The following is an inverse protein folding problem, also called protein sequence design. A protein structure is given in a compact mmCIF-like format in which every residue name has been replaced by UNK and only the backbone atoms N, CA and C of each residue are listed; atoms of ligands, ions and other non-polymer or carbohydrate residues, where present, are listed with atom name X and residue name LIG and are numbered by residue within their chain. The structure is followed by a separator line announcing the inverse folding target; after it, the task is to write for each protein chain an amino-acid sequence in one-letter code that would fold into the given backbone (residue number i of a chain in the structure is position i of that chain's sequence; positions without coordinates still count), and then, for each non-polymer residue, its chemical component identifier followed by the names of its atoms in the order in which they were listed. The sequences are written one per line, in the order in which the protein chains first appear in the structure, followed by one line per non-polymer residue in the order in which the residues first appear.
data_IF_894845455373
#
_entry.id   IF_894845455373
#
_cell.length_a   1.000
_cell.length_b   1.000
_cell.length_c   1.000
_cell.angle_alpha   90.00
_cell.angle_beta   90.00
_cell.angle_gamma   90.00
#
_symmetry.space_group_name_H-M   'P 1'
#
loop_
_entity.id
_entity.type
_entity.pdbx_description
1 polymer ?
#
# COMPACT_ATOMS: atom_id res chain seq x y z
N UNK A 1 19.11 -31.97 -11.68
CA UNK A 1 18.25 -32.75 -12.29
C UNK A 1 16.99 -32.09 -12.80
N UNK A 2 16.44 -31.69 -13.72
CA UNK A 2 15.63 -30.55 -14.17
C UNK A 2 14.55 -31.77 -14.66
N UNK A 3 13.08 -31.67 -14.12
CA UNK A 3 12.06 -32.36 -14.41
C UNK A 3 11.57 -31.05 -15.02
N UNK A 4 11.34 -30.29 -16.29
CA UNK A 4 10.15 -29.41 -17.08
C UNK A 4 8.89 -29.89 -16.81
N UNK A 5 8.19 -29.14 -15.81
CA UNK A 5 6.31 -29.60 -16.14
C UNK A 5 6.42 -28.61 -17.33
N UNK A 6 6.08 -29.53 -18.49
CA UNK A 6 5.30 -28.57 -19.37
C UNK A 6 3.84 -28.90 -19.37
N UNK A 7 3.12 -27.97 -18.32
CA UNK A 7 1.67 -28.14 -18.86
C UNK A 7 1.71 -27.35 -20.23
N UNK A 8 1.50 -27.82 -21.15
CA UNK A 8 0.98 -27.06 -22.71
C UNK A 8 -0.58 -26.85 -22.36
N UNK A 9 -0.63 -25.52 -22.04
CA UNK A 9 -2.02 -24.83 -22.53
C UNK A 9 -2.32 -25.61 -24.00
N UNK A 10 -3.49 -26.40 -23.52
CA UNK A 10 -4.12 -27.38 -24.36
C UNK A 10 -4.14 -26.19 -26.21
N UNK A 11 -3.26 -26.72 -26.70
CA UNK A 11 -3.10 -26.48 -28.28
C UNK A 11 -4.81 -26.79 -28.67
N UNK A 12 -5.56 -26.35 -29.77
CA UNK A 12 -6.60 -26.42 -29.72
C UNK A 12 -7.18 -28.23 -29.52
N UNK A 13 -8.08 -28.33 -28.76
CA UNK A 13 -7.43 -30.07 -29.03
C UNK A 13 -9.31 -29.66 -29.33
N UNK A 14 -9.70 -30.96 -30.39
CA UNK A 14 -10.64 -30.53 -31.01
C UNK A 14 -12.06 -30.82 -30.19
N UNK A 15 -11.89 -31.23 -28.63
CA UNK A 15 -12.75 -31.54 -27.79
C UNK A 15 -12.61 -29.23 -26.77
N UNK A 16 -11.36 -28.79 -26.92
CA UNK A 16 -12.07 -27.50 -26.52
C UNK A 16 -12.64 -26.39 -27.15
N UNK A 17 -12.51 -26.71 -28.53
CA UNK A 17 -13.07 -26.01 -29.92
C UNK A 17 -14.80 -26.48 -30.12
N UNK A 18 -14.93 -27.99 -29.79
CA UNK A 18 -16.48 -28.14 -29.22
C UNK A 18 -17.10 -27.61 -28.04
N UNK A 19 -16.20 -27.60 -26.75
CA UNK A 19 -16.83 -26.71 -25.92
C UNK A 19 -17.17 -25.43 -26.11
N UNK A 20 -16.14 -24.75 -26.66
CA UNK A 20 -16.40 -23.30 -27.05
C UNK A 20 -17.89 -23.14 -28.22
N UNK A 21 -17.92 -24.12 -28.99
CA UNK A 21 -19.23 -23.77 -29.54
C UNK A 21 -20.56 -24.14 -28.84
N UNK A 22 -20.39 -24.93 -27.98
CA UNK A 22 -21.13 -25.53 -27.71
C UNK A 22 -21.80 -24.24 -26.18
N UNK A 23 -20.74 -23.48 -26.25
CA UNK A 23 -20.64 -22.10 -25.47
C UNK A 23 -21.69 -21.49 -25.71
N UNK A 24 -20.83 -20.47 -27.09
CA UNK A 24 -21.76 -19.88 -28.17
C UNK A 24 -23.15 -20.41 -28.58
N UNK A 25 -23.31 -21.80 -28.50
CA UNK A 25 -25.10 -22.23 -28.65
C UNK A 25 -26.05 -21.86 -27.11
N UNK A 26 -24.87 -22.00 -25.85
CA UNK A 26 -25.37 -21.52 -24.87
C UNK A 26 -25.90 -20.66 -24.92
N UNK A 27 -25.12 -19.40 -24.78
CA UNK A 27 -25.76 -17.89 -25.15
C UNK A 27 -26.31 -17.52 -25.75
N UNK A 28 -26.58 -18.11 -27.33
CA UNK A 28 -28.08 -17.68 -27.90
C UNK A 28 -28.83 -18.79 -27.49
N UNK A 29 -29.06 -19.46 -27.12
CA UNK A 29 -30.04 -20.20 -26.41
C UNK A 29 -30.92 -19.34 -25.25
N UNK A 30 -29.97 -18.72 -24.41
CA UNK A 30 -30.49 -18.28 -23.18
C UNK A 30 -31.00 -16.91 -23.53
N UNK A 31 -30.35 -16.16 -24.60
CA UNK A 31 -30.82 -14.91 -25.13
C UNK A 31 -32.36 -15.16 -25.89
N UNK A 32 -32.64 -16.46 -26.52
CA UNK A 32 -33.81 -17.11 -27.15
C UNK A 32 -35.21 -17.55 -26.22
N UNK A 33 -34.54 -18.26 -24.93
CA UNK A 33 -35.28 -19.05 -24.45
C UNK A 33 -36.52 -18.45 -23.79
N UNK A 34 -37.86 -18.63 -23.92
CA UNK A 34 -39.31 -18.20 -22.83
C UNK A 34 -38.70 -18.41 -21.14
N UNK A 35 -39.49 -17.60 -20.76
CA UNK A 35 -39.32 -17.62 -19.13
C UNK A 35 -39.17 -18.58 -18.77
N UNK A 36 -40.19 -19.58 -18.80
CA UNK A 36 -40.33 -21.38 -18.79
C UNK A 36 -39.46 -22.03 -19.07
N UNK A 37 -38.94 -21.71 -20.22
CA UNK A 37 -37.65 -22.50 -20.26
C UNK A 37 -36.22 -22.25 -19.44
N UNK A 38 -36.22 -21.08 -19.74
CA UNK A 38 -34.65 -20.37 -18.55
C UNK A 38 -34.83 -21.04 -17.56
N UNK A 39 -36.50 -20.98 -16.88
CA UNK A 39 -36.14 -21.63 -15.15
C UNK A 39 -35.81 -23.13 -14.97
N UNK A 40 -36.32 -23.83 -16.36
CA UNK A 40 -35.60 -25.53 -16.27
C UNK A 40 -34.11 -25.24 -17.02
N UNK A 41 -33.95 -24.42 -17.50
CA UNK A 41 -32.14 -24.28 -17.85
C UNK A 41 -31.38 -23.95 -16.78
N UNK A 42 -31.77 -23.02 -15.99
CA UNK A 42 -31.17 -22.02 -15.42
C UNK A 42 -30.23 -23.13 -14.36
N UNK A 43 -30.86 -24.22 -13.45
CA UNK A 43 -30.02 -25.06 -12.41
C UNK A 43 -28.87 -25.34 -13.44
N UNK A 44 -28.60 -26.04 -14.81
CA UNK A 44 -27.76 -26.44 -15.45
C UNK A 44 -26.98 -25.59 -15.47
N UNK A 45 -27.52 -24.10 -16.49
CA UNK A 45 -26.45 -22.62 -16.40
C UNK A 45 -25.81 -22.46 -15.50
N UNK A 46 -25.98 -22.34 -14.55
CA UNK A 46 -25.59 -21.84 -13.17
C UNK A 46 -24.10 -23.42 -12.97
N UNK A 47 -24.29 -24.40 -13.25
CA UNK A 47 -23.41 -25.27 -13.31
C UNK A 47 -21.86 -24.75 -14.16
N UNK A 48 -22.68 -24.88 -15.09
CA UNK A 48 -22.12 -24.66 -16.60
C UNK A 48 -21.19 -23.27 -16.80
N UNK A 49 -21.87 -21.98 -15.88
CA UNK A 49 -20.90 -20.78 -15.55
C UNK A 49 -20.04 -21.08 -14.55
N UNK A 50 -20.18 -21.39 -13.04
CA UNK A 50 -19.35 -21.64 -12.59
C UNK A 50 -17.85 -22.51 -13.06
N UNK A 51 -18.25 -23.35 -14.04
CA UNK A 51 -17.31 -24.38 -14.70
C UNK A 51 -16.44 -23.26 -15.43
N UNK A 52 -17.26 -22.77 -16.46
CA UNK A 52 -16.29 -21.80 -17.43
C UNK A 52 -15.85 -20.51 -16.23
N UNK A 53 -16.31 -20.30 -15.62
CA UNK A 53 -15.47 -18.81 -14.82
C UNK A 53 -14.13 -19.72 -14.47
N UNK A 54 -14.03 -20.75 -14.01
CA UNK A 54 -12.67 -21.21 -13.15
C UNK A 54 -12.12 -21.70 -14.96
N UNK A 55 -12.64 -21.82 -16.06
CA UNK A 55 -11.81 -22.09 -17.39
C UNK A 55 -11.45 -20.55 -17.56
N UNK A 56 -11.84 -19.34 -17.66
CA UNK A 56 -11.37 -18.26 -18.03
C UNK A 56 -10.28 -17.59 -16.58
N UNK A 57 -10.63 -17.95 -15.39
CA UNK A 57 -9.07 -17.84 -14.37
C UNK A 57 -7.85 -18.68 -15.10
N UNK A 58 -8.27 -19.61 -15.32
CA UNK A 58 -7.30 -20.62 -15.83
C UNK A 58 -6.47 -20.34 -16.89
N UNK A 59 -7.06 -19.54 -17.73
CA UNK A 59 -6.84 -19.23 -19.16
C UNK A 59 -5.82 -17.91 -18.99
N UNK A 60 -6.56 -17.30 -18.13
CA UNK A 60 -5.61 -15.76 -17.73
C UNK A 60 -4.48 -16.06 -17.14
N UNK A 61 -4.24 -17.18 -16.01
CA UNK A 61 -3.15 -17.74 -15.19
C UNK A 61 -2.03 -18.12 -16.20
N UNK A 62 -2.34 -18.76 -17.03
CA UNK A 62 -1.57 -19.58 -18.05
C UNK A 62 -1.50 -18.40 -19.00
N UNK A 63 -2.13 -17.66 -19.39
CA UNK A 63 -0.97 -16.45 -20.38
C UNK A 63 -0.64 -15.35 -19.89
N UNK A 64 -0.64 -15.29 -18.37
CA UNK A 64 -0.08 -13.99 -17.69
C UNK A 64 1.59 -14.69 -17.00
N UNK A 65 1.39 -15.83 -17.35
CA UNK A 65 2.75 -16.93 -16.83
C UNK A 65 3.96 -16.62 -18.17
N UNK A 66 3.18 -16.52 -18.98
CA UNK A 66 4.06 -16.52 -20.53
C UNK A 66 3.45 -15.48 -21.68
N UNK A 67 4.12 -13.87 -20.80
CA UNK A 67 3.50 -12.52 -21.25
C UNK A 67 4.39 -12.32 -22.82
N UNK A 68 5.49 -13.36 -22.72
CA UNK A 68 6.04 -13.19 -24.25
C UNK A 68 5.61 -13.98 -25.65
N UNK A 69 4.76 -14.78 -25.12
CA UNK A 69 3.84 -15.41 -26.04
C UNK A 69 2.83 -15.10 -26.60
N UNK A 70 3.49 -14.76 -28.03
CA UNK A 70 2.16 -13.79 -28.97
C UNK A 70 0.98 -14.72 -28.99
N UNK A 71 0.82 -15.80 -29.72
CA UNK A 71 0.23 -16.64 -29.82
C UNK A 71 -0.84 -17.35 -28.91
N UNK A 72 -0.21 -17.53 -27.73
CA UNK A 72 -0.98 -17.26 -26.68
C UNK A 72 -2.17 -15.94 -26.55
N UNK A 73 -1.35 -15.24 -26.42
CA UNK A 73 -2.05 -13.67 -26.20
C UNK A 73 -3.01 -13.72 -27.01
N UNK A 74 -3.03 -14.09 -28.60
CA UNK A 74 -3.80 -13.51 -29.80
C UNK A 74 -5.04 -14.25 -29.85
N UNK A 75 -4.75 -15.56 -29.48
CA UNK A 75 -5.59 -16.85 -29.19
C UNK A 75 -6.58 -16.72 -27.86
N UNK A 76 -5.83 -16.06 -26.87
CA UNK A 76 -6.92 -15.87 -25.52
C UNK A 76 -8.06 -15.04 -25.59
N UNK A 77 -7.60 -13.78 -26.44
CA UNK A 77 -9.36 -12.79 -26.41
C UNK A 77 -10.15 -14.21 -27.51
N UNK A 78 -9.58 -14.87 -28.93
CA UNK A 78 -10.91 -15.32 -29.35
C UNK A 78 -11.30 -16.98 -28.52
N UNK A 79 -10.61 -17.48 -27.35
CA UNK A 79 -11.32 -17.69 -26.09
C UNK A 79 -12.16 -17.61 -25.09
N UNK A 80 -11.79 -16.59 -25.24
CA UNK A 80 -12.75 -15.74 -23.82
C UNK A 80 -13.91 -15.17 -24.20
N UNK A 81 -14.09 -14.77 -25.53
CA UNK A 81 -15.06 -14.27 -26.10
C UNK A 81 -16.41 -15.00 -25.94
N UNK A 82 -16.33 -15.74 -26.37
CA UNK A 82 -17.95 -16.82 -26.14
C UNK A 82 -18.45 -17.33 -24.74
N UNK A 83 -17.18 -17.58 -24.12
CA UNK A 83 -17.95 -17.56 -22.83
C UNK A 83 -18.27 -16.18 -21.99
N UNK A 84 -17.43 -15.68 -22.31
CA UNK A 84 -18.19 -14.13 -21.95
C UNK A 84 -19.38 -13.61 -22.02
N UNK A 85 -19.89 -14.13 -23.52
CA UNK A 85 -21.04 -13.87 -24.02
C UNK A 85 -22.22 -14.77 -23.28
N UNK A 86 -21.84 -15.76 -22.89
CA UNK A 86 -22.84 -16.77 -22.06
C UNK A 86 -22.84 -15.84 -20.50
N UNK A 87 -22.26 -15.42 -19.92
CA UNK A 87 -22.21 -14.60 -18.44
C UNK A 87 -23.00 -13.17 -18.82
N UNK A 88 -22.62 -12.62 -20.00
CA UNK A 88 -23.72 -11.85 -19.93
C UNK A 88 -25.27 -11.86 -20.89
N UNK A 89 -25.48 -12.74 -21.66
CA UNK A 89 -26.61 -13.47 -21.49
C UNK A 89 -27.70 -13.78 -20.36
N UNK A 90 -26.71 -13.95 -19.68
CA UNK A 90 -27.17 -14.57 -17.89
C UNK A 90 -27.42 -13.15 -17.29
N UNK A 91 -27.16 -12.52 -17.36
CA UNK A 91 -26.84 -11.82 -16.08
C UNK A 91 -27.48 -10.96 -16.62
N UNK A 92 -27.74 -10.51 -18.16
CA UNK A 92 -28.67 -9.52 -18.55
C UNK A 92 -30.25 -10.28 -18.68
N UNK A 93 -30.45 -11.38 -19.45
CA UNK A 93 -31.79 -11.90 -18.77
C UNK A 93 -32.45 -11.86 -17.30
N UNK A 94 -31.44 -12.41 -16.47
CA UNK A 94 -32.08 -12.50 -15.10
C UNK A 94 -32.12 -11.27 -14.44
N UNK A 95 -31.33 -9.72 -15.10
CA UNK A 95 -31.89 -8.41 -14.73
C UNK A 95 -33.43 -7.69 -15.12
N UNK A 96 -33.74 -8.40 -16.13
CA UNK A 96 -34.73 -8.48 -16.61
C UNK A 96 -35.93 -8.64 -16.18
N UNK A 97 -35.59 -9.42 -14.99
CA UNK A 97 -36.65 -10.41 -14.34
C UNK A 97 -36.42 -9.97 -12.97
N UNK A 98 -37.64 -9.79 -12.25
CA UNK A 98 -38.00 -9.75 -11.02
C UNK A 98 -37.77 -10.46 -9.90
N UNK A 99 -36.54 -10.89 -9.91
CA UNK A 99 -35.99 -11.62 -9.05
C UNK A 99 -36.38 -11.20 -7.41
N UNK A 100 -37.28 -11.61 -6.75
CA UNK A 100 -37.25 -11.68 -5.26
C UNK A 100 -35.70 -11.93 -4.82
N UNK A 101 -35.45 -11.36 -3.66
CA UNK A 101 -33.77 -10.80 -3.44
C UNK A 101 -33.24 -12.38 -2.73
N UNK A 102 -33.11 -13.09 -3.39
CA UNK A 102 -32.63 -14.65 -2.84
C UNK A 102 -31.46 -14.98 -2.67
N UNK A 103 -30.41 -14.40 -1.80
CA UNK A 103 -29.25 -15.06 -1.34
C UNK A 103 -28.62 -16.21 -2.36
N UNK A 104 -29.47 -17.43 -2.61
CA UNK A 104 -29.23 -18.46 -2.70
C UNK A 104 -29.46 -18.70 -4.56
N UNK A 105 -29.91 -17.59 -4.94
CA UNK A 105 -30.21 -18.04 -6.59
C UNK A 105 -28.82 -17.18 -7.30
N UNK A 106 -28.57 -16.28 -6.65
CA UNK A 106 -27.08 -15.10 -6.65
C UNK A 106 -25.79 -16.23 -6.54
N UNK A 107 -25.58 -17.57 -5.94
CA UNK A 107 -24.74 -17.84 -5.89
C UNK A 107 -23.18 -18.49 -6.04
N UNK A 108 -23.69 -17.92 -7.67
CA UNK A 108 -22.75 -18.43 -9.10
C UNK A 108 -22.07 -17.05 -9.22
N UNK A 109 -22.70 -15.81 -9.09
CA UNK A 109 -22.42 -14.14 -9.38
C UNK A 109 -21.49 -14.29 -8.94
N UNK A 110 -20.70 -14.44 -7.65
CA UNK A 110 -19.07 -14.39 -7.33
C UNK A 110 -18.25 -15.14 -8.06
N UNK A 111 -18.44 -16.28 -8.92
CA UNK A 111 -17.59 -17.01 -9.69
C UNK A 111 -17.65 -16.07 -11.25
N UNK A 112 -18.36 -15.49 -11.28
CA UNK A 112 -18.56 -14.72 -12.79
C UNK A 112 -18.25 -13.15 -12.42
N UNK A 113 -17.76 -12.64 -11.63
CA UNK A 113 -17.39 -11.55 -10.80
C UNK A 113 -16.00 -11.62 -11.06
N UNK A 114 -15.43 -12.82 -10.40
CA UNK A 114 -14.10 -12.98 -10.43
C UNK A 114 -13.48 -13.66 -11.32
N UNK A 115 -13.89 -13.59 -12.14
CA UNK A 115 -13.31 -14.10 -13.92
C UNK A 115 -13.27 -12.70 -14.84
N UNK A 116 -14.43 -12.21 -14.42
CA UNK A 116 -14.17 -10.55 -15.13
C UNK A 116 -12.95 -9.99 -14.21
N UNK A 117 -12.55 -10.11 -13.31
CA UNK A 117 -11.77 -9.02 -12.42
C UNK A 117 -10.47 -9.76 -12.80
N UNK A 118 -10.40 -11.07 -13.15
CA UNK A 118 -9.23 -11.90 -13.55
C UNK A 118 -9.25 -11.24 -15.06
N UNK A 119 -9.70 -11.17 -16.03
CA UNK A 119 -9.86 -10.89 -17.63
C UNK A 119 -9.28 -9.44 -16.94
N UNK A 120 -9.77 -8.28 -16.58
CA UNK A 120 -9.46 -6.68 -16.21
C UNK A 120 -8.38 -6.62 -15.41
N UNK A 121 -8.26 -7.49 -14.77
CA UNK A 121 -7.06 -7.06 -13.96
C UNK A 121 -5.45 -7.86 -14.22
N UNK A 122 -6.01 -8.75 -15.05
CA UNK A 122 -4.24 -8.93 -15.26
C UNK A 122 -2.80 -8.52 -16.18
N UNK A 123 -3.77 -7.27 -16.68
CA UNK A 123 -2.14 -6.15 -16.90
C UNK A 123 -1.81 -6.80 -18.24
N UNK A 124 -2.32 -7.86 -19.26
CA UNK A 124 -1.25 -8.39 -20.13
C UNK A 124 -0.72 -7.24 -21.53
N UNK A 125 0.45 -7.59 -22.32
CA UNK A 125 0.45 -6.70 -23.15
C UNK A 125 -0.32 -5.83 -24.37
N UNK A 126 -1.15 -7.02 -24.73
CA UNK A 126 -2.21 -7.03 -25.66
C UNK A 126 -3.84 -6.64 -25.40
N UNK A 127 -4.09 -5.95 -23.92
CA UNK A 127 -5.16 -6.10 -23.46
C UNK A 127 -6.27 -5.09 -23.79
N UNK A 128 -5.36 -3.62 -24.18
CA UNK A 128 -6.07 -2.90 -24.61
C UNK A 128 -6.79 -3.06 -26.05
N UNK A 129 -6.99 -3.80 -26.90
CA UNK A 129 -6.88 -4.42 -28.52
C UNK A 129 -8.07 -5.45 -27.86
N UNK A 130 -8.32 -5.86 -26.70
CA UNK A 130 -9.47 -7.13 -26.50
C UNK A 130 -10.42 -6.89 -26.51
N UNK A 131 -11.89 -7.39 -27.47
CA UNK A 131 -13.10 -6.98 -26.88
C UNK A 131 -13.32 -8.01 -25.74
N UNK A 132 -12.82 -9.08 -25.15
CA UNK A 132 -13.04 -9.91 -23.87
C UNK A 132 -12.79 -8.72 -22.58
N UNK A 133 -12.07 -7.56 -22.51
CA UNK A 133 -12.08 -6.34 -21.59
C UNK A 133 -13.31 -5.78 -21.81
N UNK A 134 -14.00 -5.54 -22.63
CA UNK A 134 -15.09 -4.46 -22.98
C UNK A 134 -16.36 -5.79 -22.67
N UNK A 135 -16.38 -6.52 -23.14
CA UNK A 135 -17.17 -8.10 -22.59
C UNK A 135 -17.49 -7.86 -20.86
N UNK A 136 -16.45 -7.93 -20.77
CA UNK A 136 -16.23 -8.12 -19.03
C UNK A 136 -16.51 -7.54 -18.24
N UNK A 137 -16.22 -5.68 -18.66
CA UNK A 137 -16.38 -4.59 -17.88
C UNK A 137 -18.21 -4.34 -18.86
N UNK A 138 -18.56 -4.90 -19.54
CA UNK A 138 -20.05 -4.52 -19.38
C UNK A 138 -21.00 -5.56 -18.47
N UNK A 139 -20.43 -7.14 -18.49
CA UNK A 139 -21.07 -8.36 -17.68
C UNK A 139 -20.93 -7.44 -16.14
N UNK A 140 -19.96 -6.69 -15.25
CA UNK A 140 -20.16 -6.17 -14.34
C UNK A 140 -21.14 -5.01 -14.05
N UNK A 141 -21.23 -4.21 -15.11
CA UNK A 141 -22.12 -2.94 -15.16
C UNK A 141 -23.53 -3.69 -15.03
N UNK A 142 -23.86 -4.87 -15.84
CA UNK A 142 -25.26 -5.52 -15.62
C UNK A 142 -25.45 -6.01 -14.35
N UNK A 143 -24.11 -6.72 -13.47
CA UNK A 143 -24.45 -7.59 -12.86
C UNK A 143 -24.53 -6.20 -11.13
N UNK A 144 -24.32 -5.00 -11.22
CA UNK A 144 -24.34 -4.35 -10.12
C UNK A 144 -26.50 -4.39 -10.50
N UNK A 145 -26.39 -4.06 -11.52
CA UNK A 145 -28.31 -4.23 -11.84
C UNK A 145 -28.87 -5.39 -11.24
N UNK A 146 -28.42 -6.44 -11.70
CA UNK A 146 -28.99 -7.33 -11.06
C UNK A 146 -28.76 -7.94 -9.53
N UNK A 147 -27.51 -7.48 -8.70
CA UNK A 147 -27.27 -8.02 -7.42
C UNK A 147 -27.98 -6.13 -6.59
N UNK A 148 -29.32 -5.37 -7.67
CA UNK A 148 -29.56 -4.29 -6.83
C UNK A 148 -27.96 -3.28 -5.98
N UNK A 149 -27.25 -3.60 -6.24
CA UNK A 149 -25.95 -2.39 -5.91
C UNK A 149 -26.22 -0.98 -6.02
N UNK A 150 -25.63 -0.14 -5.23
CA UNK A 150 -25.73 1.72 -5.83
C UNK A 150 -24.26 1.18 -7.36
N UNK A 151 -23.46 0.68 -6.91
CA UNK A 151 -22.10 1.05 -7.62
C UNK A 151 -21.29 -0.74 -7.90
N UNK A 152 -19.99 -0.55 -8.59
CA UNK A 152 -19.41 -1.96 -8.39
C UNK A 152 -18.64 -1.72 -6.92
N UNK A 153 -18.12 -0.96 -6.34
CA UNK A 153 -17.48 -1.32 -5.13
C UNK A 153 -18.36 -1.88 -4.37
N UNK A 154 -19.87 -1.62 -3.91
CA UNK A 154 -21.05 -2.10 -3.42
C UNK A 154 -21.14 -3.52 -4.06
N UNK A 155 -21.00 -3.93 -4.76
CA UNK A 155 -21.15 -5.23 -5.34
C UNK A 155 -20.13 -5.92 -4.86
N UNK A 156 -18.64 -5.32 -5.15
CA UNK A 156 -17.78 -6.47 -4.77
C UNK A 156 -17.74 -6.32 -3.38
N UNK A 157 -18.42 -5.54 -2.42
CA UNK A 157 -18.27 -5.60 -0.92
C UNK A 157 -19.27 -6.56 -0.65
N UNK A 158 -20.14 -6.88 -1.48
CA UNK A 158 -21.26 -7.80 -0.87
C UNK A 158 -21.12 -9.19 -1.21
N UNK A 159 -20.24 -9.31 -2.15
CA UNK A 159 -19.45 -10.91 -2.49
C UNK A 159 -17.68 -11.01 -2.20
N UNK A 160 -17.47 -10.33 -1.81
CA UNK A 160 -15.84 -9.87 -1.07
C UNK A 160 -15.10 -11.32 -0.85
N UNK A 161 -15.78 -12.01 0.02
CA UNK A 161 -15.38 -13.27 0.68
C UNK A 161 -15.07 -14.46 -0.03
N UNK A 162 -16.06 -14.32 -0.99
CA UNK A 162 -16.76 -15.59 -2.03
C UNK A 162 -15.05 -15.18 -3.32
N UNK A 163 -15.23 -13.91 -3.15
CA UNK A 163 -14.16 -13.37 -4.69
C UNK A 163 -12.87 -13.97 -4.24
N UNK A 164 -12.26 -13.33 -2.68
CA UNK A 164 -11.02 -13.67 -2.58
C UNK A 164 -10.80 -15.29 -2.25
N UNK A 165 -11.95 -16.08 -2.14
CA UNK A 165 -11.71 -17.00 -1.91
C UNK A 165 -11.41 -17.88 -3.24
N UNK A 166 -12.12 -17.77 -4.72
CA UNK A 166 -12.09 -17.40 -5.76
C UNK A 166 -10.38 -17.19 -6.49
N UNK A 167 -9.86 -16.57 -6.01
CA UNK A 167 -8.67 -15.71 -5.96
C UNK A 167 -7.61 -16.61 -5.48
N UNK A 168 -7.68 -17.56 -4.60
CA UNK A 168 -6.91 -18.09 -3.95
C UNK A 168 -7.47 -19.73 -4.33
N UNK A 169 -8.30 -20.13 -5.05
CA UNK A 169 -8.77 -21.44 -5.10
C UNK A 169 -7.81 -22.14 -5.88
N UNK A 170 -7.32 -23.64 -5.61
CA UNK A 170 -6.89 -24.14 -6.34
C UNK A 170 -5.39 -23.37 -6.55
N UNK A 171 -4.68 -22.86 -5.75
CA UNK A 171 -3.50 -22.27 -6.09
C UNK A 171 -2.66 -22.89 -5.21
N UNK A 172 -1.69 -23.36 -4.98
CA UNK A 172 -0.46 -23.92 -4.23
C UNK A 172 -0.09 -22.01 -3.47
N UNK A 173 0.80 -22.86 -2.12
CA UNK A 173 2.03 -21.67 -1.62
C UNK A 173 2.86 -21.45 -2.49
N UNK A 174 3.83 -22.05 -2.88
CA UNK A 174 4.17 -21.86 -4.22
C UNK A 174 4.12 -20.32 -5.57
N UNK A 175 3.13 -21.39 -6.49
CA UNK A 175 2.04 -20.45 -6.81
C UNK A 175 1.61 -19.07 -6.51
N UNK A 176 1.42 -19.07 -5.30
CA UNK A 176 0.45 -17.46 -4.88
C UNK A 176 1.70 -16.52 -4.83
N UNK A 177 3.03 -16.87 -3.89
CA UNK A 177 4.03 -15.84 -4.39
C UNK A 177 5.06 -16.04 -5.69
N UNK A 178 4.88 -16.63 -6.26
CA UNK A 178 5.45 -16.25 -7.40
C UNK A 178 5.34 -15.29 -8.37
N UNK A 179 6.22 -14.72 -8.93
CA UNK A 179 6.34 -13.73 -9.51
C UNK A 179 5.05 -13.37 -10.31
N UNK A 180 4.96 -14.28 -11.25
CA UNK A 180 4.12 -14.26 -12.32
C UNK A 180 2.79 -14.63 -11.92
N UNK A 181 2.39 -14.69 -10.58
CA UNK A 181 1.19 -15.05 -10.24
C UNK A 181 0.01 -13.54 -10.74
N UNK A 182 -0.59 -13.93 -11.37
CA UNK A 182 -1.94 -12.53 -11.57
C UNK A 182 -2.74 -12.70 -9.98
N UNK A 183 -3.23 -13.77 -9.46
CA UNK A 183 -4.12 -13.83 -8.45
C UNK A 183 -3.78 -13.14 -6.94
N UNK A 184 -2.85 -12.87 -7.03
CA UNK A 184 -2.43 -11.90 -5.70
C UNK A 184 -3.06 -11.00 -5.89
N UNK A 185 -2.28 -10.20 -7.31
CA UNK A 185 -2.88 -8.77 -8.50
C UNK A 185 -4.35 -8.82 -8.25
N UNK A 186 -5.03 -9.29 -8.78
CA UNK A 186 -6.72 -9.30 -8.50
C UNK A 186 -6.92 -9.65 -7.38
N UNK A 187 -6.30 -10.20 -6.78
CA UNK A 187 -6.87 -10.11 -4.98
C UNK A 187 -6.74 -8.33 -4.26
N UNK A 188 -5.78 -8.15 -4.96
CA UNK A 188 -5.26 -6.37 -4.36
C UNK A 188 -6.54 -5.67 -5.09
N UNK A 189 -6.77 -5.98 -6.01
CA UNK A 189 -7.64 -5.36 -7.28
C UNK A 189 -8.96 -5.47 -6.24
N UNK A 190 -9.39 -6.14 -6.08
CA UNK A 190 -10.73 -6.35 -5.56
C UNK A 190 -10.58 -5.82 -4.06
N UNK A 191 -9.57 -6.20 -3.31
CA UNK A 191 -9.96 -5.76 -1.71
C UNK A 191 -10.02 -4.54 -1.99
N UNK A 192 -8.91 -3.94 -2.80
CA UNK A 192 -8.75 -2.13 -2.56
C UNK A 192 -10.42 -1.49 -2.94
N UNK A 193 -11.19 -1.96 -3.24
CA UNK A 193 -12.48 -1.64 -4.06
C UNK A 193 -13.15 -1.53 -2.49
N UNK A 194 -13.10 -2.15 -1.27
CA UNK A 194 -13.97 -2.64 -0.33
C UNK A 194 -13.53 -2.06 0.77
N UNK A 195 -14.30 -0.59 1.27
CA UNK A 195 -14.34 -0.28 2.71
C UNK A 195 -14.97 -0.92 3.83
N UNK A 196 -14.53 -0.77 4.79
CA UNK A 196 -14.91 -0.68 6.40
C UNK A 196 -16.71 -0.59 5.58
N UNK A 197 -17.75 -1.60 6.33
CA UNK A 197 -17.11 -2.79 7.38
C UNK A 197 -16.72 -3.83 7.05
N UNK A 198 -17.12 -4.45 5.70
CA UNK A 198 -16.75 -5.54 4.89
C UNK A 198 -15.67 -6.22 4.84
N UNK A 199 -14.31 -6.03 5.04
CA UNK A 199 -13.10 -6.78 5.40
C UNK A 199 -12.84 -7.53 6.75
N UNK A 200 -13.67 -7.10 7.48
CA UNK A 200 -13.79 -7.58 9.19
C UNK A 200 -14.22 -9.12 9.45
N UNK A 201 -14.70 -9.77 10.68
CA UNK A 201 -14.71 -10.60 11.12
C UNK A 201 -14.08 -11.78 10.30
N UNK A 202 -14.84 -13.10 10.05
CA UNK A 202 -14.23 -14.29 9.38
C UNK A 202 -13.59 -13.84 8.04
N UNK A 203 -13.71 -12.91 7.73
CA UNK A 203 -12.64 -12.93 6.00
C UNK A 203 -11.84 -12.15 6.54
N UNK A 204 -11.06 -11.07 7.52
CA UNK A 204 -10.20 -10.71 8.11
C UNK A 204 -9.08 -11.60 8.08
N UNK A 205 -9.11 -12.79 8.85
CA UNK A 205 -8.39 -13.93 9.56
C UNK A 205 -7.58 -14.56 8.05
N UNK A 206 -8.60 -14.86 7.24
CA UNK A 206 -8.61 -15.38 5.39
C UNK A 206 -7.82 -14.23 4.85
N UNK A 207 -8.05 -13.00 4.83
CA UNK A 207 -6.62 -12.05 4.50
C UNK A 207 -5.74 -11.82 4.90
N UNK A 208 -5.62 -12.24 6.38
CA UNK A 208 -4.06 -12.05 6.65
C UNK A 208 -3.37 -13.12 6.20
N UNK A 209 -3.74 -14.68 6.21
CA UNK A 209 -3.18 -15.83 5.90
C UNK A 209 -3.00 -15.62 4.64
N UNK A 210 -3.76 -14.66 3.58
CA UNK A 210 -2.48 -14.64 2.27
C UNK A 210 -1.96 -13.67 2.04
N UNK A 211 -2.21 -13.06 3.31
CA UNK A 211 -1.38 -11.35 2.67
C UNK A 211 -0.33 -11.80 3.31
N UNK A 212 0.22 -12.46 4.41
CA UNK A 212 1.44 -12.56 5.40
C UNK A 212 2.49 -13.01 4.57
N UNK A 213 2.16 -14.61 3.93
CA UNK A 213 3.08 -14.96 2.97
C UNK A 213 3.65 -13.94 1.66
N UNK A 214 3.33 -12.88 1.47
CA UNK A 214 3.55 -12.26 -0.08
C UNK A 214 4.04 -10.94 0.70
N UNK A 215 4.03 -10.90 1.94
CA UNK A 215 4.80 -9.41 2.79
C UNK A 215 5.89 -10.21 3.60
N UNK A 216 6.21 -11.89 3.46
CA UNK A 216 7.38 -12.25 4.16
C UNK A 216 8.20 -12.57 2.65
N UNK A 217 7.79 -12.45 1.63
CA UNK A 217 8.62 -12.97 0.20
C UNK A 217 9.66 -11.59 -0.07
N UNK A 218 10.90 -12.31 -0.55
CA UNK A 218 11.86 -11.21 -1.25
C UNK A 218 11.99 -10.84 -1.97
N UNK A 219 11.25 -11.20 -2.94
CA UNK A 219 10.90 -10.51 -4.29
C UNK A 219 9.75 -9.12 -4.38
N UNK A 220 10.58 -7.90 -4.71
CA UNK A 220 10.02 -6.75 -4.88
C UNK A 220 8.37 -6.18 -4.64
N UNK A 221 8.60 -7.05 -6.59
CA UNK A 221 6.86 -6.58 -6.80
C UNK A 221 5.78 -7.81 -6.09
N UNK A 222 6.14 -9.17 -5.69
CA UNK A 222 5.28 -9.77 -4.43
C UNK A 222 5.21 -8.75 -3.37
N UNK A 223 6.52 -8.78 -2.89
CA UNK A 223 6.48 -7.97 -1.23
C UNK A 223 5.39 -6.83 -1.43
N UNK A 224 5.65 -5.95 -2.13
CA UNK A 224 5.18 -4.78 -2.63
C UNK A 224 3.39 -4.51 -2.63
N UNK A 225 2.76 -6.33 -3.55
CA UNK A 225 1.73 -6.27 -3.67
C UNK A 225 1.06 -6.46 -1.81
N UNK A 226 1.27 -7.48 -1.47
CA UNK A 226 1.49 -8.06 -0.05
C UNK A 226 1.60 -6.73 1.14
N UNK A 227 2.10 -5.74 1.08
CA UNK A 227 2.20 -4.33 1.64
C UNK A 227 1.54 -3.66 1.79
N UNK A 228 0.92 -3.25 0.13
CA UNK A 228 -0.32 -2.91 -0.33
C UNK A 228 -1.82 -3.13 0.60
N UNK A 229 -1.93 -4.66 0.58
CA UNK A 229 -2.80 -5.44 0.73
C UNK A 229 -3.29 -5.22 2.25
N UNK A 230 -1.98 -5.34 3.16
CA UNK A 230 -1.80 -5.31 4.39
C UNK A 230 -2.08 -3.94 4.75
N UNK A 231 -2.00 -2.99 4.48
CA UNK A 231 -2.00 -1.63 4.35
C UNK A 231 -3.49 -1.00 4.45
N UNK A 232 -4.02 -1.70 3.26
CA UNK A 232 -5.62 -1.32 3.25
C UNK A 232 -6.36 -2.23 4.17
N UNK A 233 -6.08 -3.36 4.13
CA UNK A 233 -6.96 -4.09 5.37
C UNK A 233 -6.97 -3.70 6.71
N UNK A 234 -5.21 -3.14 7.11
CA UNK A 234 -5.34 -2.20 8.39
C UNK A 234 -6.25 -0.90 8.81
N UNK A 235 -6.06 0.05 7.25
CA UNK A 235 -7.09 1.13 7.71
C UNK A 235 -8.88 0.99 7.56
N UNK A 236 -9.16 -0.46 6.90
CA UNK A 236 -10.48 -0.60 6.88
C UNK A 236 -11.27 -1.81 7.77
N UNK A 237 -10.28 -2.17 8.81
CA UNK A 237 -11.05 -3.48 10.18
C UNK A 237 -11.10 -2.44 11.50
N UNK A 238 -11.95 -2.76 12.26
CA UNK A 238 -11.87 -2.16 13.46
C UNK A 238 -10.66 -2.67 14.27
N UNK A 239 -10.58 -1.46 15.37
CA UNK A 239 -8.90 -1.76 16.15
C UNK A 239 -9.63 -3.09 17.14
N UNK A 240 -10.76 -3.35 17.06
CA UNK A 240 -11.02 -5.00 18.33
C UNK A 240 -10.70 -5.64 17.87
N UNK A 241 -11.24 -5.97 16.30
CA UNK A 241 -10.78 -7.08 15.18
C UNK A 241 -9.00 -7.09 14.80
N UNK A 242 -8.60 -6.35 14.83
CA UNK A 242 -6.59 -6.26 14.23
C UNK A 242 -6.36 -6.24 15.78
N UNK A 243 -6.57 -6.24 16.81
CA UNK A 243 -6.16 -6.80 17.93
C UNK A 243 -6.22 -8.02 18.50
N UNK A 244 -7.06 -9.01 17.72
CA UNK A 244 -6.97 -10.22 17.89
C UNK A 244 -6.11 -11.20 17.13
N UNK A 245 -5.35 -10.21 16.26
CA UNK A 245 -3.97 -10.71 15.60
C UNK A 245 -2.82 -9.85 15.68
N UNK A 246 -3.26 -9.03 16.58
CA UNK A 246 -1.46 -8.32 16.88
C UNK A 246 -0.09 -8.86 17.06
N UNK A 247 -0.11 -9.79 17.83
CA UNK A 247 1.37 -10.60 17.95
C UNK A 247 1.93 -11.51 16.45
N UNK A 248 1.13 -12.30 15.44
CA UNK A 248 0.91 -11.97 14.29
C UNK A 248 1.34 -11.07 13.18
N UNK A 249 0.76 -10.13 13.53
CA UNK A 249 1.19 -9.03 12.87
C UNK A 249 1.99 -8.44 12.61
N UNK A 250 2.65 -7.64 14.18
CA UNK A 250 3.99 -7.33 14.55
C UNK A 250 4.77 -8.57 14.43
N UNK A 251 5.05 -9.45 14.38
CA UNK A 251 5.74 -10.23 14.25
C UNK A 251 6.23 -9.96 12.51
N UNK A 252 5.48 -10.03 11.03
CA UNK A 252 5.49 -10.28 10.22
C UNK A 252 6.36 -8.76 9.54
N UNK A 253 5.55 -7.65 10.36
CA UNK A 253 6.23 -6.28 10.48
C UNK A 253 7.42 -6.20 10.89
N UNK A 254 7.67 -6.75 12.22
CA UNK A 254 8.87 -7.23 12.43
C UNK A 254 10.20 -7.92 11.30
N UNK A 255 9.32 -8.58 10.90
CA UNK A 255 10.68 -9.64 10.16
C UNK A 255 10.79 -8.37 8.37
N UNK A 256 9.42 -8.17 8.49
CA UNK A 256 9.58 -7.40 6.60
C UNK A 256 9.90 -5.95 6.80
N UNK A 257 10.03 -5.04 7.40
CA UNK A 257 10.75 -3.75 7.66
C UNK A 257 12.73 -3.76 7.74
N UNK A 258 13.00 -4.50 6.90
CA UNK A 258 14.20 -4.88 6.30
C UNK A 258 14.77 -4.61 4.75
N UNK A 259 13.42 -4.48 4.12
CA UNK A 259 13.24 -4.02 2.90
C UNK A 259 14.31 -2.89 2.30
N UNK A 260 14.82 -3.50 1.07
CA UNK A 260 15.82 -2.22 0.63
C UNK A 260 15.01 -1.39 -0.06
N UNK A 261 13.75 -1.64 -0.63
CA UNK A 261 12.96 -0.91 -1.61
C UNK A 261 12.19 0.16 -0.90
N UNK A 262 12.35 1.20 -1.57
CA UNK A 262 12.07 2.57 -0.87
C UNK A 262 10.50 2.17 -1.02
N UNK A 263 9.54 2.14 -2.34
CA UNK A 263 8.30 2.08 -2.50
C UNK A 263 7.69 0.76 -1.02
N UNK A 264 8.21 -0.63 -0.97
CA UNK A 264 8.05 -1.16 -0.30
C UNK A 264 7.78 -0.95 1.17
N UNK A 265 9.11 -0.46 1.68
CA UNK A 265 9.50 0.09 3.04
C UNK A 265 8.22 0.89 2.95
N UNK A 266 7.87 2.04 2.47
CA UNK A 266 7.52 2.99 2.56
C UNK A 266 5.69 2.68 2.89
N UNK A 267 5.35 1.72 2.30
CA UNK A 267 3.91 0.91 2.76
C UNK A 267 4.35 0.08 4.06
N UNK A 268 4.94 -0.67 4.10
CA UNK A 268 5.44 -1.04 5.43
C UNK A 268 5.42 -0.27 6.82
N UNK A 269 6.59 0.86 6.58
CA UNK A 269 6.48 1.34 7.83
C UNK A 269 4.94 1.99 8.08
N UNK A 270 3.86 2.48 7.13
CA UNK A 270 2.91 2.74 7.04
C UNK A 270 1.86 1.88 7.73
N UNK A 271 2.09 0.77 7.52
CA UNK A 271 1.71 -0.63 8.11
C UNK A 271 1.66 -0.44 9.71
N UNK A 272 3.13 -0.40 9.69
CA UNK A 272 3.67 0.11 11.28
C UNK A 272 2.71 1.11 12.32
N UNK A 273 3.23 2.12 11.56
CA UNK A 273 2.64 3.67 12.06
C UNK A 273 0.79 3.08 12.28
N UNK A 274 0.11 2.80 11.67
CA UNK A 274 -1.43 2.38 11.35
C UNK A 274 -1.86 1.50 12.63
N UNK A 275 -0.55 0.30 12.34
CA UNK A 275 -1.64 -0.74 13.26
C UNK A 275 -0.69 -0.45 15.19
N UNK A 276 0.37 0.25 15.23
CA UNK A 276 0.50 0.61 16.48
C UNK A 276 -0.30 1.59 16.98
N UNK A 277 -1.31 2.27 16.14
CA UNK A 277 -2.49 2.92 17.12
C UNK A 277 -3.99 2.33 17.03
N UNK A 278 -3.93 1.35 16.33
CA UNK A 278 -5.19 0.89 16.35
C UNK A 278 -4.91 -0.27 17.27
N UNK A 279 -4.05 -1.02 18.01
CA UNK A 279 -3.63 -1.82 18.43
C UNK A 279 -3.24 -1.41 20.08
N UNK A 280 -2.21 -0.91 19.99
CA UNK A 280 -1.55 0.17 21.01
C UNK A 280 -2.62 0.76 22.06
N UNK A 281 -2.90 0.13 23.46
CA UNK A 281 -3.63 0.47 23.99
C UNK A 281 -2.77 1.45 24.53
N UNK A 282 -3.32 3.03 24.85
CA UNK A 282 -2.43 4.47 25.55
C UNK A 282 -1.90 3.82 26.71
N UNK A 283 -2.14 2.92 27.36
CA UNK A 283 -1.54 2.56 28.78
C UNK A 283 -0.37 1.85 28.49
N UNK A 284 -0.15 1.10 27.05
CA UNK A 284 0.86 -0.09 26.66
C UNK A 284 1.92 0.29 25.87
N UNK A 285 2.87 0.65 26.28
CA UNK A 285 4.21 1.57 25.55
C UNK A 285 4.68 -0.16 24.70
N UNK A 286 4.33 -1.43 25.34
CA UNK A 286 5.00 -2.70 24.47
C UNK A 286 5.33 -2.45 23.30
N UNK A 287 4.34 -2.06 22.37
CA UNK A 287 4.54 -2.86 20.78
C UNK A 287 5.56 -1.46 20.42
N UNK A 288 5.31 -0.39 20.97
CA UNK A 288 6.73 0.73 20.23
C UNK A 288 7.83 0.66 21.10
N UNK A 289 7.97 -0.11 22.17
CA UNK A 289 9.18 -0.79 22.96
C UNK A 289 9.67 -2.21 21.42
N UNK A 290 9.39 -2.80 21.13
CA UNK A 290 9.72 -3.62 20.48
C UNK A 290 10.79 -2.48 19.41
N UNK A 291 9.55 -1.89 18.57
CA UNK A 291 9.32 -0.86 16.96
C UNK A 291 11.07 -0.26 17.44
N UNK A 292 10.76 0.70 18.20
CA UNK A 292 11.63 2.28 18.11
C UNK A 292 12.64 2.39 18.06
N UNK A 293 13.48 1.64 19.06
CA UNK A 293 14.92 1.30 19.21
C UNK A 293 15.78 0.28 18.34
N UNK A 294 14.82 -0.60 17.07
CA UNK A 294 15.21 -0.99 15.77
C UNK A 294 14.96 0.03 14.93
N UNK A 295 14.17 0.83 14.99
CA UNK A 295 13.60 2.03 13.64
C UNK A 295 14.78 3.14 13.89
N UNK A 296 15.30 3.31 15.00
CA UNK A 296 16.45 4.35 15.16
C UNK A 296 17.65 3.59 14.98
N UNK A 297 17.78 2.38 15.05
CA UNK A 297 19.57 2.20 14.35
C UNK A 297 18.98 1.59 13.16
N UNK A 298 18.34 0.90 12.30
CA UNK A 298 18.01 0.76 11.08
C UNK A 298 18.12 2.74 10.41
N UNK A 299 17.60 3.59 10.70
CA UNK A 299 17.93 5.11 10.16
C UNK A 299 19.45 5.23 10.30
N UNK A 300 20.06 4.85 10.98
CA UNK A 300 21.55 5.04 11.55
C UNK A 300 22.10 4.40 10.71
N UNK A 301 22.21 3.64 10.30
CA UNK A 301 23.02 2.27 9.77
C UNK A 301 22.89 2.07 8.20
N UNK A 302 21.81 2.59 7.71
CA UNK A 302 21.55 2.59 6.58
C UNK A 302 22.37 3.57 5.50
N UNK A 303 22.41 3.17 4.77
CA UNK A 303 23.57 3.93 3.67
C UNK A 303 23.26 4.67 2.49
N UNK A 304 22.03 4.42 2.22
CA UNK A 304 20.92 4.50 1.31
C UNK A 304 19.88 5.40 1.56
N UNK A 305 20.50 6.75 1.29
CA UNK A 305 19.50 8.11 1.09
C UNK A 305 18.41 7.94 1.59
N UNK A 306 17.49 7.00 0.06
CA UNK A 306 16.22 7.41 -0.46
C UNK A 306 16.05 6.73 1.17
N UNK A 307 16.03 5.71 1.60
CA UNK A 307 15.79 4.94 2.66
C UNK A 307 15.48 5.74 3.93
N UNK A 308 16.68 6.16 4.28
CA UNK A 308 16.91 7.34 5.16
C UNK A 308 15.65 8.24 5.62
N UNK A 309 15.48 8.74 4.06
CA UNK A 309 14.47 10.00 4.37
C UNK A 309 13.11 9.27 4.49
N UNK A 310 12.82 7.82 4.01
CA UNK A 310 11.30 6.78 4.32
C UNK A 310 11.31 6.69 5.78
N UNK A 311 12.76 6.74 6.01
CA UNK A 311 12.45 6.30 7.78
C UNK A 311 12.51 7.29 8.65
N UNK A 312 13.32 8.40 8.92
CA UNK A 312 13.09 9.92 9.05
C UNK A 312 11.58 10.49 8.87
N UNK A 313 11.17 10.48 7.79
CA UNK A 313 9.43 11.00 7.62
C UNK A 313 8.55 9.76 8.27
N UNK A 314 8.56 8.34 8.66
CA UNK A 314 7.81 7.68 9.36
C UNK A 314 8.19 7.88 10.71
N UNK A 315 9.76 8.28 11.16
CA UNK A 315 9.96 8.26 12.79
C UNK A 315 9.51 9.91 12.95
N UNK A 316 9.11 10.82 12.33
CA UNK A 316 8.37 12.02 12.41
C UNK A 316 6.56 11.47 13.16
N UNK A 317 6.34 10.64 12.31
CA UNK A 317 4.45 10.08 12.89
C UNK A 317 4.81 9.99 13.93
N UNK A 318 6.09 8.45 14.17
CA UNK A 318 5.69 8.38 15.48
C UNK A 318 6.19 9.36 17.17
N UNK A 319 7.28 9.97 16.77
CA UNK A 319 7.80 10.79 17.86
C UNK A 319 6.28 12.00 18.16
N UNK A 320 5.37 12.19 17.16
CA UNK A 320 4.06 13.63 17.45
C UNK A 320 3.18 12.06 18.36
N UNK A 321 2.75 10.76 18.01
CA UNK A 321 1.61 10.04 18.63
C UNK A 321 2.48 10.05 19.98
N UNK A 322 3.69 10.09 20.32
CA UNK A 322 4.61 9.09 21.54
C UNK A 322 5.00 10.53 22.05
N UNK A 323 4.71 12.05 21.87
CA UNK A 323 5.11 13.04 22.66
C UNK A 323 4.19 13.99 23.44
N UNK A 324 4.38 14.74 23.60
CA UNK A 324 3.98 15.78 24.08
C UNK A 324 2.75 16.53 23.10
N UNK A 325 1.10 16.75 23.62
CA UNK A 325 1.10 16.83 25.01
C UNK A 325 0.02 15.57 24.97
N UNK A 326 -0.02 14.94 24.30
CA UNK A 326 -0.68 13.08 24.71
C UNK A 326 0.39 12.07 25.60
N UNK A 327 1.05 12.52 25.44
CA UNK A 327 2.83 11.43 26.42
C UNK A 327 3.51 11.73 26.72
N UNK A 328 4.64 11.35 27.09
CA UNK A 328 5.89 11.91 27.08
C UNK A 328 7.26 10.60 27.07
N UNK A 329 6.63 9.93 26.17
CA UNK A 329 7.23 8.66 26.21
C UNK A 329 8.36 8.92 25.15
N UNK A 330 8.38 9.67 23.85
CA UNK A 330 9.18 10.14 23.38
C UNK A 330 10.41 10.34 24.11
N UNK A 331 10.27 10.56 24.89
CA UNK A 331 11.70 11.05 26.03
C UNK A 331 12.88 9.94 26.54
N UNK A 332 12.44 8.24 26.49
CA UNK A 332 12.65 7.30 26.48
C UNK A 332 14.02 7.55 25.75
N UNK A 333 13.63 7.89 24.19
CA UNK A 333 14.10 7.81 23.23
C UNK A 333 14.75 9.05 22.79
N UNK A 334 14.83 10.05 22.97
CA UNK A 334 15.11 11.04 22.84
C UNK A 334 16.81 11.39 22.50
N UNK A 335 17.58 10.64 23.21
CA UNK A 335 19.17 10.83 23.13
C UNK A 335 19.51 10.18 21.85
N UNK A 336 18.86 8.59 21.30
CA UNK A 336 19.22 8.22 20.24
C UNK A 336 18.74 8.90 19.04
N UNK A 337 17.11 9.37 19.37
CA UNK A 337 16.73 10.14 18.29
C UNK A 337 17.50 11.37 17.57
N UNK A 338 17.68 12.19 18.66
CA UNK A 338 19.01 13.45 18.45
C UNK A 338 19.96 13.21 17.69
N UNK A 339 20.48 11.76 17.75
CA UNK A 339 21.97 11.65 17.66
C UNK A 339 21.66 11.14 16.40
N UNK A 340 20.63 10.93 15.85
CA UNK A 340 20.06 10.39 14.50
C UNK A 340 19.95 11.27 13.84
N UNK A 341 19.31 12.35 14.13
CA UNK A 341 18.79 13.56 12.98
C UNK A 341 19.72 14.24 13.26
N UNK A 342 20.66 14.78 14.23
CA UNK A 342 21.77 15.85 14.32
C UNK A 342 22.36 15.25 13.26
N UNK A 343 22.86 13.66 13.15
CA UNK A 343 24.01 13.39 12.33
C UNK A 343 23.05 13.11 10.89
N UNK A 344 22.07 13.23 10.66
CA UNK A 344 21.65 13.56 9.37
C UNK A 344 21.51 15.33 8.53
N UNK A 345 21.79 15.99 9.28
CA UNK A 345 22.31 17.46 8.59
C UNK A 345 24.02 17.35 8.39
N UNK A 346 24.72 15.90 8.01
CA UNK A 346 26.11 15.81 7.53
C UNK A 346 25.88 15.67 6.36
N UNK A 347 24.65 15.15 5.71
CA UNK A 347 24.23 15.01 4.23
C UNK A 347 24.29 16.41 3.17
N UNK A 348 24.15 16.10 2.17
CA UNK A 348 23.89 16.90 1.10
C UNK A 348 22.87 16.60 0.10
N UNK A 349 22.18 15.71 0.84
CA UNK A 349 21.02 15.53 -0.20
C UNK A 349 19.66 16.35 0.47
N UNK A 350 18.96 17.09 -0.17
CA UNK A 350 18.26 18.31 0.27
C UNK A 350 16.99 17.74 0.85
N UNK A 351 16.58 16.36 -0.08
CA UNK A 351 15.42 15.67 0.39
C UNK A 351 15.39 15.16 2.14
N UNK A 352 16.28 14.75 2.27
CA UNK A 352 16.53 14.27 3.80
C UNK A 352 17.22 15.19 4.41
N UNK A 353 17.53 16.38 4.17
CA UNK A 353 17.99 17.66 5.05
C UNK A 353 16.35 17.89 5.84
N UNK A 354 15.58 18.23 4.31
CA UNK A 354 14.46 18.65 4.77
C UNK A 354 13.61 17.59 5.70
N UNK A 355 13.68 16.05 5.58
CA UNK A 355 12.66 15.45 6.65
C UNK A 355 13.28 15.73 7.95
N UNK A 356 14.94 15.92 7.68
CA UNK A 356 15.41 15.96 8.99
C UNK A 356 15.13 16.95 10.05
N UNK A 357 14.75 17.67 9.15
CA UNK A 357 14.77 19.53 9.67
C UNK A 357 13.09 19.76 10.47
N UNK A 358 12.06 18.98 9.54
CA UNK A 358 10.94 18.84 9.77
C UNK A 358 10.74 17.39 11.19
N UNK A 359 11.14 16.54 10.81
CA UNK A 359 11.47 15.30 12.17
C UNK A 359 11.87 16.34 13.70
N UNK A 360 13.07 17.02 13.11
CA UNK A 360 13.77 17.43 14.20
C UNK A 360 12.98 18.61 14.92
N UNK A 361 12.01 19.12 14.07
CA UNK A 361 11.21 20.27 14.83
C UNK A 361 9.72 19.64 15.41
N UNK A 362 9.14 18.41 14.96
CA UNK A 362 8.19 17.54 15.69
C UNK A 362 9.00 17.22 16.89
N UNK A 363 10.33 16.53 17.01
CA UNK A 363 10.64 15.99 18.19
C UNK A 363 11.09 17.19 19.26
N UNK A 364 11.33 18.22 18.81
CA UNK A 364 11.43 19.45 19.53
C UNK A 364 10.43 19.98 20.66
N UNK A 365 9.00 19.86 19.52
CA UNK A 365 7.11 20.40 20.21
C UNK A 365 7.25 18.80 21.06
N UNK A 366 7.35 17.59 20.51
CA UNK A 366 6.86 16.36 21.14
C UNK A 366 7.70 16.01 22.44
N UNK A 367 8.72 16.45 22.88
CA UNK A 367 9.98 16.24 23.55
C UNK A 367 9.97 17.74 24.62
N UNK A 368 9.65 18.76 24.66
CA UNK A 368 9.70 19.93 25.02
C UNK A 368 10.21 20.14 26.53
N UNK A 369 9.72 19.61 27.36
CA UNK A 369 10.28 19.72 28.40
C UNK A 369 11.81 19.11 29.19
N UNK A 370 12.16 18.55 27.94
CA UNK A 370 13.28 17.47 28.34
C UNK A 370 14.51 18.10 27.19
N UNK A 371 14.16 19.12 26.25
CA UNK A 371 14.48 19.94 25.07
C UNK A 371 15.93 20.60 25.38
N UNK A 372 15.83 21.46 26.65
CA UNK A 372 17.09 22.04 27.05
C UNK A 372 18.56 21.76 27.70
N UNK A 373 18.03 20.51 27.79
CA UNK A 373 20.07 20.04 28.02
C UNK A 373 20.74 19.11 26.46
N UNK A 374 19.46 19.98 25.68
CA UNK A 374 20.13 19.07 24.24
C UNK A 374 20.23 20.42 23.44
N UNK A 375 20.36 22.02 23.61
CA UNK A 375 20.05 22.71 23.20
C UNK A 375 21.39 23.39 22.14
N UNK A 376 22.31 22.92 22.74
CA UNK A 376 23.68 23.31 22.24
C UNK A 376 23.77 22.08 20.98
N UNK A 377 23.48 20.88 21.37
CA UNK A 377 23.79 19.93 20.03
C UNK A 377 22.71 20.37 18.80
N UNK A 378 21.75 20.75 19.07
CA UNK A 378 20.35 20.68 18.52
C UNK A 378 21.41 22.27 17.35
N UNK A 379 21.24 23.06 18.51
CA UNK A 379 22.04 24.47 17.49
C UNK A 379 23.08 23.98 16.89
N UNK A 380 24.12 23.43 17.15
CA UNK A 380 24.94 23.19 16.20
C UNK A 380 24.71 22.30 14.81
N UNK A 381 23.98 21.14 14.91
CA UNK A 381 23.06 20.43 14.34
C UNK A 381 22.45 21.49 12.94
N UNK A 382 21.55 21.98 13.17
CA UNK A 382 20.77 23.14 12.52
C UNK A 382 21.55 24.19 12.01
N UNK A 383 22.90 24.77 12.41
CA UNK A 383 23.76 25.28 11.86
C UNK A 383 24.28 24.83 10.78
N UNK A 384 24.87 23.69 11.05
CA UNK A 384 24.87 22.91 9.89
C UNK A 384 23.97 22.59 8.53
N UNK A 385 23.14 22.60 8.72
CA UNK A 385 22.10 22.75 7.66
C UNK A 385 21.80 24.02 7.09
N UNK A 386 21.96 25.64 7.84
CA UNK A 386 22.15 26.14 7.48
C UNK A 386 23.58 26.81 6.74
N UNK A 387 24.67 25.94 6.97
CA UNK A 387 26.20 26.33 6.66
C UNK A 387 26.00 25.27 4.90
N UNK A 388 25.41 24.34 5.19
CA UNK A 388 25.00 23.51 3.51
C UNK A 388 23.95 24.58 2.49
N UNK A 389 23.06 25.40 2.94
CA UNK A 389 22.52 26.55 2.31
C UNK A 389 23.77 27.97 2.07
N UNK A 390 24.55 28.11 2.81
CA UNK A 390 25.02 28.86 2.28
C UNK A 390 26.49 29.55 2.41
N UNK A 391 27.43 28.05 2.53
CA UNK A 391 28.55 27.49 2.13
C UNK A 391 28.65 27.11 1.10
N UNK A 392 28.18 27.08 -0.11
CA UNK A 392 28.00 26.43 -1.05
C UNK A 392 27.01 27.08 -2.48
N UNK A 393 27.97 27.30 -3.24
CA UNK A 393 28.50 27.79 -4.29
C UNK A 393 26.65 27.54 -5.03
N UNK A 394 25.49 28.46 -5.83
CA UNK A 394 24.77 28.40 -6.91
C UNK A 394 25.37 27.19 -8.07
N UNK A 395 25.01 26.13 -8.12
CA UNK A 395 24.75 25.09 -9.54
C UNK A 395 26.13 24.23 -9.54
N UNK A 396 26.65 23.61 -8.09
CA UNK A 396 27.29 22.20 -8.16
C UNK A 396 26.07 21.36 -8.22
N UNK A 397 26.17 20.13 -8.64
CA UNK A 397 25.55 18.74 -8.64
C UNK A 397 24.74 18.60 -7.91
N UNK A 398 24.71 19.32 -6.64
CA UNK A 398 24.81 19.06 -5.08
C UNK A 398 23.75 20.05 -4.70
N UNK A 399 24.00 20.92 -4.86
CA UNK A 399 23.59 22.71 -4.06
C UNK A 399 21.38 22.65 -4.02
N UNK A 400 21.31 22.75 -3.08
CA UNK A 400 19.54 22.86 -3.31
C UNK A 400 19.33 24.20 -4.73
N UNK A 401 18.78 24.67 -5.49
CA UNK A 401 17.96 25.28 -5.85
C UNK A 401 17.82 26.32 -5.18
N UNK A 402 17.26 27.75 -5.40
CA UNK A 402 17.17 29.11 -4.78
C UNK A 402 15.70 28.65 -3.71
N UNK A 403 14.64 28.23 -4.44
CA UNK A 403 13.41 27.73 -3.67
C UNK A 403 13.64 26.85 -2.35
N UNK A 404 14.73 25.38 -3.21
CA UNK A 404 14.93 24.46 -1.43
C UNK A 404 15.53 25.41 -0.56
N UNK A 405 16.54 26.06 -1.32
CA UNK A 405 17.34 27.20 -0.21
C UNK A 405 16.79 28.30 0.87
N UNK A 406 15.85 28.58 0.40
CA UNK A 406 14.50 29.59 0.90
C UNK A 406 14.06 28.16 2.06
N UNK A 407 13.28 27.44 1.57
CA UNK A 407 12.34 26.45 2.35
C UNK A 407 13.60 25.57 3.57
N UNK A 408 14.78 25.80 3.09
CA UNK A 408 15.43 24.84 4.13
C UNK A 408 15.89 26.14 4.99
N UNK A 409 16.21 27.16 4.70
CA UNK A 409 16.46 27.83 6.05
C UNK A 409 15.41 28.54 6.74
N UNK A 410 13.68 28.46 6.19
CA UNK A 410 12.75 28.90 7.29
C UNK A 410 12.82 27.81 8.07
N UNK A 411 12.76 26.25 7.76
CA UNK A 411 12.73 25.05 8.80
C UNK A 411 14.01 25.26 9.65
N UNK A 412 15.20 25.63 9.28
CA UNK A 412 15.91 26.24 10.16
C UNK A 412 15.92 27.21 11.34
N UNK A 413 15.20 28.48 10.89
CA UNK A 413 14.74 28.84 11.89
C UNK A 413 13.43 28.97 12.53
N UNK A 414 12.50 27.91 12.33
CA UNK A 414 10.88 27.51 13.17
C UNK A 414 12.29 26.77 14.23
N UNK A 415 13.10 25.72 13.61
CA UNK A 415 13.65 25.41 15.08
C UNK A 415 14.62 25.66 15.84
N UNK A 416 14.75 26.90 15.14
CA UNK A 416 16.09 28.17 16.17
C UNK A 416 15.07 28.66 16.76
N UNK A 417 13.50 29.17 16.68
CA UNK A 417 13.36 30.24 17.52
C UNK A 417 12.37 28.69 18.56
N UNK A 418 11.91 27.57 17.88
CA UNK A 418 11.62 26.79 18.89
C UNK A 418 12.76 26.09 20.23
N UNK A 419 13.56 26.29 19.86
CA UNK A 419 14.84 26.25 20.84
C UNK A 419 15.15 27.68 21.47
N UNK A 420 14.86 28.48 21.29
CA UNK A 420 14.62 30.02 21.88
C UNK A 420 13.85 30.23 23.01
N UNK A 421 12.40 29.56 22.44
CA UNK A 421 11.66 29.36 23.43
C UNK A 421 11.63 28.97 24.46
N UNK A 422 12.06 27.63 24.42
CA UNK A 422 11.99 26.25 25.17
C UNK A 422 13.01 26.79 25.97
N UNK A 423 14.36 27.51 25.95
CA UNK A 423 15.45 28.01 26.85
C UNK A 423 15.08 29.51 27.27
N UNK A 424 13.59 30.48 27.34
CA UNK A 424 13.52 31.66 27.54
C UNK A 424 13.90 32.10 28.69
N UNK A 425 14.17 31.52 29.33
CA UNK A 425 14.72 31.90 31.38
C UNK A 425 16.33 31.87 31.25
N UNK A 426 16.89 31.28 29.96
CA UNK A 426 18.38 31.52 30.05
C UNK A 426 18.86 31.33 28.49
N UNK A 427 19.60 32.92 28.61
CA UNK A 427 19.65 33.66 26.96
C UNK A 427 20.70 32.36 26.08
N UNK A 428 21.00 31.14 26.44
CA UNK A 428 21.66 30.00 25.97
C UNK A 428 21.97 30.60 24.24
N UNK A 429 20.51 30.02 24.01
CA UNK A 429 20.45 30.11 21.92
C UNK A 429 20.87 32.13 21.87
N UNK A 430 20.80 33.03 22.03
CA UNK A 430 21.69 33.94 21.78
C UNK A 430 22.52 34.29 22.08
N UNK A 431 23.18 34.00 23.14
CA UNK A 431 24.70 34.19 23.53
C UNK A 431 25.16 33.02 22.51
N UNK A 432 24.83 31.95 22.25
CA UNK A 432 25.66 31.04 21.32
C UNK A 432 25.86 31.68 19.90
N UNK A 433 24.76 31.95 19.39
CA UNK A 433 24.73 32.81 18.29
C UNK A 433 25.35 33.57 17.87
N UNK A 434 25.27 34.68 19.08
CA UNK A 434 26.69 35.90 18.98
C UNK A 434 27.80 35.74 18.71
N UNK A 435 28.17 34.48 19.37
CA UNK A 435 29.51 34.04 19.25
C UNK A 435 29.95 33.17 18.07
N UNK A 436 28.86 32.35 17.47
CA UNK A 436 29.07 31.89 15.94
C UNK A 436 29.00 33.30 14.97
N UNK A 437 28.33 33.83 15.40
CA UNK A 437 28.29 35.11 14.49
C UNK A 437 29.74 36.26 14.38
N UNK A 438 30.20 36.36 16.01
CA UNK A 438 31.51 36.80 15.52
C UNK A 438 33.12 35.77 15.03
N UNK A 439 32.65 34.46 15.19
CA UNK A 439 33.70 33.92 14.48
C UNK A 439 33.33 33.09 13.19
N UNK A 440 31.95 33.16 12.66
CA UNK A 440 31.94 33.04 10.99
C UNK A 440 31.19 34.00 10.19
N UNK A 441 32.00 34.79 8.97
CA UNK A 441 31.43 35.80 8.79
C UNK A 441 30.50 35.23 7.67
N UNK A 442 30.20 34.09 7.20
CA UNK A 442 29.59 33.38 6.41
C UNK A 442 28.37 33.01 7.14
N UNK A 443 28.19 32.57 8.55
CA UNK A 443 26.98 32.36 9.03
C UNK A 443 26.46 33.66 9.99
N UNK A 444 27.26 34.55 9.97
CA UNK A 444 26.56 35.96 10.53
C UNK A 444 25.73 36.64 10.40
N UNK A 445 25.22 36.60 8.93
CA UNK A 445 23.76 36.87 8.19
C UNK A 445 23.05 36.27 9.24
N UNK A 446 22.90 34.75 8.75
CA UNK A 446 21.75 34.19 9.54
C UNK A 446 21.97 34.39 11.17
N UNK A 447 22.85 34.17 11.56
CA UNK A 447 22.88 34.48 13.33
C UNK A 447 21.79 35.99 13.78
N UNK A 448 22.52 37.15 12.79
CA UNK A 448 22.18 38.38 13.43
C UNK A 448 21.02 38.87 12.93
N UNK A 449 19.70 37.98 11.80
CA UNK A 449 18.59 38.14 11.69
C UNK A 449 17.92 37.61 12.35
N UNK A 450 18.68 36.32 12.68
CA UNK A 450 17.45 35.64 13.97
C UNK A 450 17.67 35.99 15.56
N UNK A 451 18.86 36.88 15.49
CA UNK A 451 18.92 38.01 17.29
C UNK A 451 17.96 39.15 16.89
N UNK A 452 17.91 39.82 15.65
CA UNK A 452 16.97 40.78 15.54
C UNK A 452 15.71 40.57 15.65
N UNK A 453 15.45 39.37 14.95
CA UNK A 453 14.02 38.75 15.02
C UNK A 453 12.78 38.64 16.30
N UNK A 454 14.46 38.34 17.54
CA UNK A 454 14.02 37.76 18.91
C UNK A 454 13.91 39.14 19.58
N UNK A 455 15.05 40.77 19.41
CA UNK A 455 14.84 41.58 19.99
C UNK A 455 13.64 42.66 19.75
N UNK A 456 13.02 42.19 18.90
CA UNK A 456 11.97 43.06 18.30
C UNK A 456 10.02 42.42 19.39
N UNK A 457 10.47 41.06 19.56
CA UNK A 457 9.44 40.36 20.12
C UNK A 457 9.41 40.78 21.67
#
# INVERSE_FOLDING_TARGET
MSTSISEELPAPSSRFSSDLEDAQKLADTLVHASDSELQSLLLNAVCVVKTLSRVVIKCIVVAAADRQNVTILVALDDNLRPILHVFRALVDRLTCRELQNDKKLLGWLPYVLTACYFVIGADLPTSAFMQSLVLADEVLNYAVTLARAQDRESLVAKYVAEMVTLCAHDVDKKEWVAVTSVNKQVMLNVVKQVSFPHLGGDLLGRLLSLTFPLVDDLTDSTQLIGAQLLCHIIKNVTPTELRWYSDVLFEVLHTAIVSRKPDTLDVLLECLVESLDMVSLPSELKHYDRFMPRLLRHTSLCSDVALRVIFVRHLRVLVVRQGAPHSLNVIRYLQPLLKVLIAGFESINVAFVMETLETLRATVLAAWPRIAPHTEKILVGVLRAVAFCELFDEGADFTPTSKQQEQLLAQCEDVMDLLHQVNTVESVVSDMLAIVSNESSKLSRFCKRMQAKWAIR
#
